data_IF_843337600138
#
_entry.id   IF_843337600138
#
_cell.length_a   1.000
_cell.length_b   1.000
_cell.length_c   1.000
_cell.angle_alpha   90.00
_cell.angle_beta   90.00
_cell.angle_gamma   90.00
#
_symmetry.space_group_name_H-M   'P 1'
#
loop_
_entity.id
_entity.type
_entity.pdbx_description
1 polymer ?
#
# COMPACT_ATOMS: atom_id res chain seq x y z
N UNK A 1 10.31 24.35 27.82
CA UNK A 1 9.51 23.08 27.27
C UNK A 1 10.92 22.96 26.63
N UNK A 2 11.52 21.50 27.17
CA UNK A 2 12.80 21.00 26.28
C UNK A 2 11.76 20.16 25.41
N UNK A 3 11.97 20.15 24.02
CA UNK A 3 11.56 19.47 22.95
C UNK A 3 12.66 18.43 22.39
N UNK A 4 12.62 16.89 22.94
CA UNK A 4 13.10 16.29 23.00
C UNK A 4 13.46 15.85 21.00
N UNK A 5 14.53 16.69 20.84
CA UNK A 5 14.60 16.52 19.77
C UNK A 5 16.04 15.45 19.02
N UNK A 6 16.29 14.43 20.00
CA UNK A 6 16.68 13.43 19.43
C UNK A 6 15.86 12.23 18.24
N UNK A 7 16.55 12.12 17.38
CA UNK A 7 15.88 11.70 15.97
C UNK A 7 15.36 10.32 16.10
N UNK A 8 16.61 9.73 17.04
CA UNK A 8 16.72 8.32 17.34
C UNK A 8 15.31 7.86 18.65
N UNK A 9 14.94 8.53 19.59
CA UNK A 9 13.84 8.66 20.48
C UNK A 9 12.42 8.05 19.41
N UNK A 10 12.36 9.48 18.45
CA UNK A 10 10.96 9.31 18.18
C UNK A 10 11.05 8.34 16.64
N UNK A 11 11.93 7.91 16.14
CA UNK A 11 11.49 7.00 15.18
C UNK A 11 10.65 6.06 15.62
N UNK A 12 9.74 5.63 14.14
CA UNK A 12 8.91 4.44 14.65
C UNK A 12 9.55 3.46 14.55
N UNK A 13 8.82 1.84 14.34
CA UNK A 13 9.24 0.33 14.88
C UNK A 13 8.46 0.01 14.23
N UNK A 14 8.89 -0.79 13.98
CA UNK A 14 8.39 -2.32 13.36
C UNK A 14 8.81 -3.39 14.22
N UNK A 15 7.37 -3.92 14.58
CA UNK A 15 6.94 -5.39 15.55
C UNK A 15 6.01 -6.18 14.98
N UNK A 16 6.44 -7.41 15.36
CA UNK A 16 5.88 -8.51 14.39
C UNK A 16 4.23 -9.04 15.17
N UNK A 17 3.25 -8.80 13.90
CA UNK A 17 1.67 -9.43 14.28
C UNK A 17 1.80 -10.35 13.79
N UNK A 18 0.60 -10.68 14.46
CA UNK A 18 -0.16 -12.24 13.70
C UNK A 18 -0.19 -12.64 12.48
N UNK A 19 0.36 -13.25 11.78
CA UNK A 19 0.22 -14.32 10.38
C UNK A 19 -0.92 -14.41 10.08
N UNK A 20 -0.92 -13.99 8.24
CA UNK A 20 -2.61 -14.56 7.51
C UNK A 20 -1.94 -15.94 7.65
N UNK A 21 -3.53 -16.39 7.51
CA UNK A 21 -3.74 -17.52 7.37
C UNK A 21 -3.10 -18.65 6.17
N UNK A 22 -2.84 -17.73 4.91
CA UNK A 22 -2.74 -17.93 3.77
C UNK A 22 -1.72 -17.13 3.16
N UNK A 23 -0.49 -18.18 3.18
CA UNK A 23 0.57 -16.99 2.28
C UNK A 23 0.94 -16.69 1.25
N UNK A 24 0.48 -14.88 0.82
CA UNK A 24 0.36 -14.71 -0.13
C UNK A 24 0.87 -13.50 -0.64
N UNK A 25 1.45 -13.25 -2.16
CA UNK A 25 2.04 -12.09 -2.51
C UNK A 25 1.06 -11.82 -3.38
N UNK A 26 1.18 -10.37 -4.08
CA UNK A 26 0.39 -9.45 -5.03
C UNK A 26 -1.33 -9.69 -4.87
N UNK A 27 -1.43 -9.11 -3.91
CA UNK A 27 -2.74 -9.25 -3.43
C UNK A 27 -2.87 -7.68 -3.09
N UNK A 28 -4.15 -7.32 -3.01
CA UNK A 28 -5.02 -6.25 -2.50
C UNK A 28 -4.85 -6.02 -0.88
N UNK A 29 -5.18 -5.21 -0.79
CA UNK A 29 -5.59 -4.48 0.87
C UNK A 29 -6.80 -3.23 0.93
N UNK A 30 -6.84 -3.12 2.06
CA UNK A 30 -7.75 -1.73 2.64
C UNK A 30 -7.84 -1.70 3.72
N UNK A 31 -6.91 -0.77 4.63
CA UNK A 31 -7.10 -0.80 5.95
C UNK A 31 -6.89 0.71 6.73
N UNK A 32 -7.71 1.39 8.11
CA UNK A 32 -7.47 2.17 8.80
C UNK A 32 -6.29 2.19 9.54
N UNK A 33 -5.69 1.57 9.71
CA UNK A 33 -4.64 1.56 10.76
C UNK A 33 -3.77 0.12 10.96
N UNK A 34 -2.99 0.37 11.51
CA UNK A 34 -1.74 -1.00 11.48
C UNK A 34 -2.64 -2.68 11.86
N UNK A 35 -3.72 -2.60 12.77
CA UNK A 35 -4.57 -3.16 13.60
C UNK A 35 -5.78 -3.29 12.81
N UNK A 36 -6.53 -2.78 11.99
CA UNK A 36 -7.74 -2.93 11.21
C UNK A 36 -7.73 -2.92 9.65
N UNK A 37 -7.48 -4.36 9.02
CA UNK A 37 -6.94 -4.20 8.05
C UNK A 37 -7.93 -5.33 7.24
N UNK A 38 -8.11 -4.96 5.55
CA UNK A 38 -8.41 -6.41 5.23
C UNK A 38 -8.02 -6.50 3.70
N UNK A 39 -7.16 -8.15 3.84
CA UNK A 39 -6.16 -8.45 2.65
C UNK A 39 -7.15 -9.34 1.78
N UNK A 40 -7.35 -8.96 0.51
CA UNK A 40 -8.11 -9.59 -0.43
C UNK A 40 -7.52 -10.42 -1.53
N UNK A 41 -7.51 -11.60 -2.30
CA UNK A 41 -6.94 -11.94 -3.42
C UNK A 41 -5.77 -12.62 -3.45
N UNK A 42 -4.62 -12.14 -4.51
CA UNK A 42 -3.14 -12.98 -4.38
C UNK A 42 -2.95 -13.84 -5.41
N UNK A 43 -1.66 -14.23 -5.00
CA UNK A 43 -1.25 -15.28 -5.63
C UNK A 43 -0.27 -16.33 -4.66
N UNK A 44 -0.57 -17.68 -4.60
CA UNK A 44 -0.30 -18.50 -3.83
C UNK A 44 1.13 -19.46 -4.69
N UNK A 45 0.25 -20.77 -5.06
CA UNK A 45 1.21 -21.49 -6.00
C UNK A 45 0.10 -21.04 -7.63
N UNK A 46 -1.32 -20.62 -7.52
CA UNK A 46 -2.16 -20.08 -8.38
C UNK A 46 -2.62 -18.78 -7.52
N UNK A 47 -3.49 -18.19 -9.04
CA UNK A 47 -4.51 -16.76 -8.22
C UNK A 47 -5.66 -17.81 -7.59
N UNK A 48 -5.45 -17.02 -6.19
CA UNK A 48 -6.62 -17.09 -5.52
C UNK A 48 -7.45 -16.30 -5.11
N UNK A 49 -8.81 -16.45 -4.50
CA UNK A 49 -9.63 -15.57 -4.16
C UNK A 49 -9.93 -15.21 -2.69
N UNK A 50 -9.16 -15.54 -1.64
CA UNK A 50 -9.01 -15.46 -0.45
C UNK A 50 -9.19 -14.42 0.20
N UNK A 51 -10.11 -14.01 1.46
CA UNK A 51 -10.36 -12.60 2.09
C UNK A 51 -9.82 -12.84 3.31
N UNK A 52 -8.91 -11.92 3.74
CA UNK A 52 -8.87 -12.19 5.75
C UNK A 52 -9.05 -10.36 5.84
N UNK A 53 -9.27 -10.67 7.21
CA UNK A 53 -9.81 -8.93 7.81
C UNK A 53 -8.61 -9.63 9.48
N UNK A 54 -7.76 -8.56 9.56
CA UNK A 54 -6.87 -8.24 11.00
C UNK A 54 -7.82 -7.22 11.69
N UNK A 55 -7.66 -7.90 13.25
CA UNK A 55 -8.05 -7.48 14.39
C UNK A 55 -6.63 -6.70 14.79
N UNK A 56 -5.43 -6.28 15.05
CA UNK A 56 -4.48 -5.88 15.46
C UNK A 56 -3.72 -7.17 16.51
N UNK A 57 -4.37 -8.60 16.48
CA UNK A 57 -3.79 -9.50 17.08
C UNK A 57 -4.14 -11.17 15.67
N UNK A 58 -4.61 -11.30 15.31
CA UNK A 58 -5.49 -12.36 14.31
C UNK A 58 -5.59 -11.88 13.15
N UNK A 59 -5.28 -12.96 11.80
CA UNK A 59 -6.12 -12.99 10.93
C UNK A 59 -7.47 -13.68 10.64
N UNK A 60 -8.11 -13.22 10.43
CA UNK A 60 -9.75 -14.57 10.26
C UNK A 60 -10.39 -14.10 8.78
N UNK A 61 -10.55 -15.58 8.21
CA UNK A 61 -11.15 -15.56 6.88
C UNK A 61 -12.30 -14.84 6.67
N UNK A 62 -12.65 -14.43 5.67
CA UNK A 62 -14.19 -13.43 5.19
C UNK A 62 -14.59 -13.91 4.33
N UNK A 63 -16.00 -13.28 3.51
CA UNK A 63 -16.50 -14.03 2.13
C UNK A 63 -14.60 -13.40 0.96
N UNK A 64 -15.00 -14.70 0.06
CA UNK A 64 -14.32 -14.57 -0.66
C UNK A 64 -14.49 -13.71 -1.55
N UNK A 65 -13.43 -12.75 -2.44
CA UNK A 65 -13.23 -12.50 -3.78
C UNK A 65 -14.44 -12.95 -4.84
N UNK A 66 -15.08 -12.13 -5.38
CA UNK A 66 -15.81 -13.50 -6.72
C UNK A 66 -15.05 -14.23 -7.58
N UNK A 67 -14.02 -13.43 -8.01
CA UNK A 67 -12.96 -13.48 -9.27
C UNK A 67 -11.49 -13.51 -8.74
N UNK A 68 -10.86 -14.95 -8.39
CA UNK A 68 -10.03 -15.37 -7.99
C UNK A 68 -8.54 -14.39 -9.25
N UNK A 69 -8.09 -13.69 -8.16
CA UNK A 69 -7.13 -12.76 -9.51
C UNK A 69 -6.05 -11.91 -8.15
N UNK A 70 -5.04 -11.89 -8.91
CA UNK A 70 -3.38 -11.01 -8.57
C UNK A 70 -2.99 -9.42 -8.90
N UNK A 71 -1.87 -9.12 -8.70
CA UNK A 71 -1.49 -7.65 -9.03
C UNK A 71 -2.96 -6.91 -9.39
N UNK A 72 -3.70 -6.56 -9.03
CA UNK A 72 -4.92 -5.90 -8.86
C UNK A 72 -4.77 -4.69 -8.01
N UNK A 73 -5.16 -3.57 -7.85
CA UNK A 73 -5.50 -1.96 -7.06
C UNK A 73 -6.76 -2.57 -5.76
N UNK A 74 -6.73 -2.14 -4.77
CA UNK A 74 -7.37 -1.83 -3.88
C UNK A 74 -7.37 -0.99 -2.98
N UNK A 75 -8.17 -0.42 -2.30
CA UNK A 75 -8.15 0.57 -1.29
C UNK A 75 -9.54 0.70 -0.44
N UNK A 76 -9.38 1.07 0.84
CA UNK A 76 -10.73 1.44 1.65
C UNK A 76 -10.73 0.64 2.97
N UNK A 77 -11.30 -0.03 3.35
CA UNK A 77 -11.27 -0.57 5.08
C UNK A 77 -11.72 -1.88 5.38
N UNK A 78 -11.53 -2.48 6.65
CA UNK A 78 -12.57 -3.89 7.29
C UNK A 78 -14.00 -3.60 6.64
N UNK A 79 -14.50 -2.62 6.57
CA UNK A 79 -16.07 -2.98 6.52
C UNK A 79 -16.76 -1.96 5.44
N UNK A 80 -15.11 -2.07 4.58
CA UNK A 80 -15.60 -1.28 3.08
C UNK A 80 -14.64 -0.43 2.02
N UNK A 81 -14.70 -1.80 0.96
CA UNK A 81 -13.34 -2.01 0.45
C UNK A 81 -13.58 -2.31 -0.78
N UNK A 82 -13.09 -1.67 -1.76
CA UNK A 82 -12.90 -1.66 -3.65
C UNK A 82 -11.84 -2.60 -3.68
N UNK A 83 -11.75 -3.55 -5.08
CA UNK A 83 -10.89 -4.35 -5.24
C UNK A 83 -10.96 -4.13 -6.99
N UNK A 84 -9.65 -3.80 -7.91
CA UNK A 84 -10.47 -3.43 -9.02
C UNK A 84 -8.95 -4.07 -10.08
N UNK A 85 -9.34 -4.57 -11.27
CA UNK A 85 -8.21 -4.75 -12.37
C UNK A 85 -7.63 -6.03 -12.00
N UNK A 86 -6.65 -6.06 -12.47
CA UNK A 86 -5.40 -7.08 -12.07
C UNK A 86 -5.69 -8.41 -13.06
N UNK A 87 -5.20 -9.35 -13.12
CA UNK A 87 -5.17 -10.49 -13.60
C UNK A 87 -5.46 -11.98 -13.16
N UNK A 88 -6.18 -12.81 -13.55
CA UNK A 88 -6.83 -14.12 -13.69
C UNK A 88 -5.45 -14.63 -14.23
N UNK A 89 -5.57 -16.26 -14.16
CA UNK A 89 -4.69 -17.11 -14.49
C UNK A 89 -4.18 -17.30 -15.94
N UNK A 90 -5.43 -16.49 -16.72
CA UNK A 90 -5.69 -16.24 -18.12
C UNK A 90 -5.79 -15.73 -19.27
N UNK A 91 -6.13 -14.05 -17.91
CA UNK A 91 -6.52 -12.86 -18.71
C UNK A 91 -5.99 -11.74 -17.62
N UNK A 92 -5.77 -10.46 -18.07
CA UNK A 92 -5.95 -9.40 -17.83
C UNK A 92 -7.35 -8.60 -17.56
N UNK A 93 -7.99 -8.51 -16.51
CA UNK A 93 -9.73 -7.78 -16.56
C UNK A 93 -9.23 -6.42 -16.18
N UNK A 94 -11.23 -5.78 -16.14
CA UNK A 94 -11.17 -4.24 -16.01
C UNK A 94 -11.86 -4.89 -14.95
N UNK A 95 -12.37 -6.21 -14.01
CA UNK A 95 -13.72 -5.94 -12.71
C UNK A 95 -13.47 -5.38 -11.93
N UNK A 96 -14.47 -4.51 -11.25
CA UNK A 96 -14.32 -4.17 -9.75
C UNK A 96 -14.96 -4.90 -8.93
N UNK A 97 -14.88 -4.96 -7.92
CA UNK A 97 -15.80 -5.23 -6.40
C UNK A 97 -16.12 -4.66 -5.66
N UNK A 98 -16.77 -4.66 -5.27
CA UNK A 98 -17.13 -3.41 -3.83
C UNK A 98 -17.59 -4.89 -2.53
N UNK A 99 -16.67 -4.44 -1.28
CA UNK A 99 -17.27 -4.93 -0.15
C UNK A 99 -17.76 -4.61 0.72
N UNK A 100 -18.86 -5.29 1.53
CA UNK A 100 -19.92 -4.46 2.53
C UNK A 100 -19.70 -4.88 4.00
N UNK A 101 -18.57 -5.08 4.15
CA UNK A 101 -18.37 -5.51 5.40
C UNK A 101 -18.73 -7.29 5.49
N UNK A 102 -19.51 -7.71 4.74
CA UNK A 102 -20.03 -9.24 4.54
C UNK A 102 -19.91 -10.16 3.41
N UNK A 103 -20.14 -9.42 1.99
CA UNK A 103 -19.79 -9.98 0.49
C UNK A 103 -19.36 -8.86 0.04
N UNK A 104 -18.75 -9.85 -1.25
CA UNK A 104 -18.03 -8.91 -2.33
C UNK A 104 -19.35 -9.14 -3.48
N UNK A 105 -19.73 -7.88 -4.34
CA UNK A 105 -20.49 -7.75 -5.27
C UNK A 105 -19.92 -7.31 -6.56
N UNK A 106 -19.80 -7.54 -7.53
CA UNK A 106 -19.48 -6.71 -8.85
C UNK A 106 -19.99 -5.36 -9.15
N UNK A 107 -19.05 -4.46 -9.77
CA UNK A 107 -19.80 -3.11 -9.55
C UNK A 107 -19.17 -2.55 -11.06
N UNK A 108 -19.34 -1.18 -11.12
CA UNK A 108 -18.51 -0.68 -12.78
C UNK A 108 -17.51 -1.05 -12.77
N UNK A 109 -16.97 -1.55 -13.95
CA UNK A 109 -15.61 -2.04 -14.26
C UNK A 109 -14.73 -0.76 -15.01
N UNK A 110 -13.57 -1.11 -14.43
CA UNK A 110 -12.51 0.03 -14.93
C UNK A 110 -13.05 -0.10 -16.61
N UNK A 111 -12.09 1.22 -17.46
CA UNK A 111 -12.74 1.45 -18.78
C UNK A 111 -11.53 0.78 -19.56
N UNK A 112 -10.35 -0.01 -18.66
CA UNK A 112 -8.90 -0.60 -19.75
C UNK A 112 -8.77 -1.85 -18.75
N UNK A 113 -8.56 -2.48 -19.34
CA UNK A 113 -7.69 -3.89 -18.47
C UNK A 113 -6.51 -3.69 -18.25
N UNK A 114 -6.49 -3.86 -17.14
CA UNK A 114 -4.93 -3.69 -16.76
C UNK A 114 -4.90 -4.37 -15.06
N UNK A 115 -3.55 -4.65 -14.93
CA UNK A 115 -2.67 -4.94 -13.81
C UNK A 115 -1.54 -4.25 -13.34
N UNK A 116 -1.81 -3.95 -12.34
CA UNK A 116 -1.22 -2.91 -11.25
C UNK A 116 0.44 -3.07 -11.44
N UNK A 117 0.99 -4.65 -11.52
CA UNK A 117 2.29 -4.86 -11.67
C UNK A 117 2.93 -4.99 -9.51
N UNK A 118 2.57 -5.90 -9.15
CA UNK A 118 3.01 -6.25 -7.49
C UNK A 118 1.34 -5.72 -7.01
N UNK A 119 1.61 -4.33 -6.07
CA UNK A 119 0.50 -4.12 -5.46
C UNK A 119 -0.09 -2.47 -6.24
N UNK A 120 -1.15 -2.60 -7.04
CA UNK A 120 -1.20 -1.55 -8.14
C UNK A 120 -1.51 -0.04 -7.82
N UNK A 121 -1.27 0.77 -8.73
CA UNK A 121 -0.94 1.89 -8.04
C UNK A 121 -2.06 2.72 -7.70
N UNK A 122 -2.73 2.30 -6.28
CA UNK A 122 -4.29 2.55 -5.85
C UNK A 122 -4.14 3.85 -4.87
N UNK A 123 -4.96 4.46 -4.60
CA UNK A 123 -5.39 5.26 -3.18
C UNK A 123 -7.06 5.77 -3.53
N UNK A 124 -7.22 5.94 -2.01
CA UNK A 124 -9.16 6.16 -2.10
C UNK A 124 -9.32 5.44 -0.70
N UNK A 125 -10.75 5.58 -1.06
CA UNK A 125 -11.54 4.48 -0.27
C UNK A 125 -12.96 3.84 -1.14
N UNK A 126 -13.53 3.22 -0.75
CA UNK A 126 -14.55 2.45 -1.50
C UNK A 126 -15.44 3.08 -2.47
N UNK A 127 -15.86 4.48 -2.25
CA UNK A 127 -16.52 5.46 -2.69
C UNK A 127 -15.94 6.22 -3.94
N UNK A 128 -14.64 6.19 -3.33
CA UNK A 128 -13.59 7.25 -4.21
C UNK A 128 -12.53 7.21 -4.40
N UNK A 129 -11.84 6.41 -5.53
CA UNK A 129 -10.95 5.34 -5.94
C UNK A 129 -10.36 6.19 -6.94
N UNK A 130 -8.33 5.93 -6.81
CA UNK A 130 -7.49 6.24 -7.85
C UNK A 130 -7.20 4.82 -8.69
N UNK A 131 -6.84 4.61 -9.87
CA UNK A 131 -6.19 3.60 -10.11
C UNK A 131 -5.33 4.09 -11.27
N UNK A 132 -4.02 4.04 -11.08
CA UNK A 132 -3.22 4.22 -11.90
C UNK A 132 -1.64 3.42 -12.26
N UNK A 133 -1.15 3.74 -13.49
CA UNK A 133 -0.35 3.51 -13.52
C UNK A 133 -0.46 1.76 -14.24
N UNK A 134 0.41 0.82 -14.60
CA UNK A 134 0.27 -0.33 -14.59
C UNK A 134 0.92 -0.88 -16.07
N UNK A 135 0.27 -2.29 -16.29
CA UNK A 135 0.48 -2.58 -17.39
C UNK A 135 -0.74 -3.40 -18.18
N UNK A 136 -0.69 -3.08 -19.33
CA UNK A 136 -1.33 -3.81 -20.42
C UNK A 136 -0.74 -4.73 -21.36
N UNK A 137 -0.32 -4.23 -22.74
CA UNK A 137 0.89 -4.74 -23.23
C UNK A 137 1.92 -4.23 -23.72
N UNK A 138 1.80 -2.72 -22.54
CA UNK A 138 3.10 -2.18 -22.26
C UNK A 138 2.52 -1.47 -21.04
N UNK A 139 3.79 -0.70 -20.87
CA UNK A 139 3.86 0.02 -19.23
C UNK A 139 2.90 1.31 -19.16
N UNK A 140 1.59 1.63 -18.59
CA UNK A 140 0.52 2.26 -18.75
C UNK A 140 0.90 3.81 -17.70
N UNK A 141 0.77 4.80 -18.78
CA UNK A 141 0.21 5.95 -17.65
C UNK A 141 -0.93 6.46 -16.94
N UNK A 142 -1.86 5.43 -17.59
CA UNK A 142 -3.38 5.82 -17.09
C UNK A 142 -3.74 5.83 -16.13
N UNK A 143 -4.80 6.86 -15.50
CA UNK A 143 -4.74 7.24 -14.41
C UNK A 143 -6.70 7.37 -14.62
N UNK A 144 -7.61 6.18 -13.79
CA UNK A 144 -9.25 6.50 -13.79
C UNK A 144 -9.18 6.72 -12.32
N UNK A 145 -10.44 7.15 -12.25
CA UNK A 145 -11.52 7.95 -11.29
C UNK A 145 -12.60 7.44 -11.13
N UNK A 146 -12.91 6.52 -9.49
CA UNK A 146 -14.09 6.11 -9.27
C UNK A 146 -14.64 7.08 -8.06
N UNK A 147 -16.21 6.88 -8.76
CA UNK A 147 -16.74 8.23 -8.40
C UNK A 147 -17.76 7.32 -7.24
N UNK A 148 -17.90 5.90 -7.22
CA UNK A 148 -18.50 5.36 -6.26
C UNK A 148 -19.44 4.47 -7.29
N UNK A 149 -19.89 4.31 -8.82
CA UNK A 149 -20.47 4.02 -9.42
C UNK A 149 -19.59 3.69 -11.10
N UNK A 150 -18.80 4.37 -11.06
CA UNK A 150 -18.26 4.18 -12.65
C UNK A 150 -17.08 4.78 -12.71
N UNK A 151 -16.13 4.10 -13.07
CA UNK A 151 -15.01 4.57 -13.66
C UNK A 151 -14.44 5.65 -14.62
N UNK A 152 -13.90 6.76 -14.74
CA UNK A 152 -13.67 7.57 -15.84
C UNK A 152 -12.16 8.26 -15.32
N UNK A 153 -11.60 8.27 -17.08
CA UNK A 153 -10.25 8.42 -17.33
C UNK A 153 -10.04 9.94 -16.93
N UNK A 154 -8.76 10.12 -16.23
CA UNK A 154 -8.31 11.74 -15.82
C UNK A 154 -6.64 11.75 -16.00
N UNK A 155 -6.22 12.92 -15.46
CA UNK A 155 -4.74 13.27 -15.66
C UNK A 155 -3.93 11.99 -15.55
N UNK A 156 -3.44 12.11 -16.97
CA UNK A 156 -2.26 10.36 -16.77
C UNK A 156 -0.91 10.93 -15.74
N UNK A 157 0.05 9.80 -15.17
CA UNK A 157 1.29 9.75 -14.59
C UNK A 157 1.93 10.37 -16.15
N UNK A 158 2.93 11.45 -15.70
CA UNK A 158 3.74 12.08 -15.96
C UNK A 158 4.81 10.58 -16.95
N UNK A 159 5.31 9.41 -16.43
CA UNK A 159 5.89 8.52 -16.83
C UNK A 159 5.24 7.04 -16.50
N UNK A 160 4.78 6.66 -17.70
CA UNK A 160 4.71 5.44 -17.46
C UNK A 160 5.00 4.18 -17.03
N UNK A 161 4.43 3.70 -15.80
CA UNK A 161 5.19 2.66 -15.03
C UNK A 161 4.22 1.93 -14.34
N UNK A 162 4.52 0.31 -14.08
CA UNK A 162 3.96 -0.83 -13.59
C UNK A 162 4.64 -0.62 -11.37
N UNK A 163 4.34 -2.05 -11.06
CA UNK A 163 4.80 -2.10 -9.93
C UNK A 163 4.72 -0.88 -8.96
N UNK A 164 4.09 -0.07 -9.30
CA UNK A 164 4.18 1.22 -8.26
C UNK A 164 3.12 1.51 -7.04
N UNK A 165 3.40 1.67 -5.99
CA UNK A 165 2.93 2.24 -4.95
C UNK A 165 2.00 3.53 -5.14
N UNK A 166 0.79 3.33 -4.32
CA UNK A 166 -0.39 4.63 -4.26
C UNK A 166 -0.25 4.65 -2.75
N UNK A 167 -0.75 6.21 -2.60
CA UNK A 167 -1.17 6.60 -1.06
C UNK A 167 -1.84 7.90 -0.71
N UNK A 168 -2.52 8.06 -0.02
CA UNK A 168 -3.49 9.38 -0.19
C UNK A 168 -4.78 8.67 -0.26
N UNK A 169 -5.34 9.61 -0.74
CA UNK A 169 -7.13 9.67 -0.93
C UNK A 169 -7.24 10.47 -3.13
N UNK A 170 -8.65 10.10 -3.29
CA UNK A 170 -8.55 10.43 -4.44
C UNK A 170 -8.47 12.10 -5.27
N UNK A 171 -8.93 13.18 -4.02
CA UNK A 171 -8.46 14.20 -4.08
C UNK A 171 -6.85 14.67 -4.20
N UNK A 172 -5.67 13.68 -3.60
CA UNK A 172 -4.70 13.97 -3.13
C UNK A 172 -3.92 12.76 -2.91
N UNK A 173 -3.14 12.13 -3.93
CA UNK A 173 -2.35 11.08 -4.17
C UNK A 173 -0.59 10.92 -4.17
N UNK A 174 -0.33 10.09 -3.65
CA UNK A 174 1.35 9.81 -4.36
C UNK A 174 1.11 8.77 -5.12
N UNK A 175 1.98 9.03 -6.47
CA UNK A 175 2.58 7.25 -7.47
C UNK A 175 3.83 7.33 -6.82
N UNK A 176 4.26 6.14 -6.56
CA UNK A 176 5.56 5.86 -5.78
C UNK A 176 6.41 5.27 -6.39
N UNK A 177 7.20 5.04 -6.66
CA UNK A 177 8.58 4.02 -7.24
C UNK A 177 7.89 3.26 -8.64
N UNK A 178 8.13 2.32 -8.62
CA UNK A 178 7.91 1.28 -9.91
C UNK A 178 9.01 0.88 -10.59
N UNK A 179 8.68 0.50 -11.93
CA UNK A 179 9.71 -0.06 -13.15
C UNK A 179 9.01 0.54 -14.55
N UNK A 180 10.48 1.30 -15.13
CA UNK A 180 10.12 1.90 -16.43
C UNK A 180 11.39 1.92 -17.64
N UNK A 181 11.84 1.37 -17.72
CA UNK A 181 11.65 -0.28 -17.72
C UNK A 181 12.71 -1.09 -16.68
N UNK A 182 13.58 -0.24 -15.73
CA UNK A 182 14.29 -0.30 -15.26
C UNK A 182 13.62 0.11 -13.55
N UNK A 183 13.91 0.20 -12.59
CA UNK A 183 13.54 0.45 -11.46
C UNK A 183 13.65 1.63 -11.08
N UNK A 184 12.45 2.46 -10.76
CA UNK A 184 13.08 3.85 -9.76
C UNK A 184 12.21 4.31 -8.83
N UNK A 185 12.93 5.38 -8.39
CA UNK A 185 12.77 6.04 -7.36
C UNK A 185 11.30 7.29 -7.55
N UNK A 186 10.89 7.31 -8.51
CA UNK A 186 10.07 8.65 -9.26
C UNK A 186 9.11 8.45 -8.11
N UNK A 187 8.80 9.98 -7.85
CA UNK A 187 7.58 10.14 -6.59
C UNK A 187 6.64 11.07 -7.46
N UNK A 188 5.46 11.25 -7.88
CA UNK A 188 4.44 11.75 -8.29
C UNK A 188 3.35 12.35 -7.69
N UNK A 189 3.07 13.40 -7.25
CA UNK A 189 1.98 14.04 -6.32
C UNK A 189 0.60 14.28 -7.08
N UNK A 190 -0.58 13.75 -6.95
CA UNK A 190 -1.77 13.91 -7.85
C UNK A 190 -2.88 15.24 -7.31
N UNK A 191 -3.11 16.31 -7.66
CA UNK A 191 -4.03 17.25 -6.95
C UNK A 191 -5.18 17.59 -7.58
N UNK A 192 -5.66 16.22 -7.69
CA UNK A 192 -7.20 16.40 -7.76
C UNK A 192 -7.49 16.59 -9.35
N UNK A 193 -6.28 16.90 -10.42
CA UNK A 193 -7.00 17.51 -11.92
C UNK A 193 -5.10 16.89 -12.35
N UNK A 194 -4.32 16.96 -12.03
CA UNK A 194 -2.51 16.29 -12.29
C UNK A 194 -1.79 15.85 -11.83
N UNK A 195 -0.82 15.20 -12.46
CA UNK A 195 0.48 14.62 -11.40
C UNK A 195 1.63 15.72 -11.88
N UNK A 196 2.36 15.79 -10.75
CA UNK A 196 3.62 16.82 -10.48
C UNK A 196 4.85 15.96 -10.38
N UNK A 197 5.98 15.67 -10.78
CA UNK A 197 7.07 15.18 -9.89
C UNK A 197 7.36 16.18 -8.72
N UNK A 198 7.44 15.12 -7.20
CA UNK A 198 8.21 15.75 -6.54
C UNK A 198 9.56 14.58 -6.21
N UNK A 199 9.87 15.02 -4.81
CA UNK A 199 11.65 14.28 -4.26
C UNK A 199 11.36 12.88 -4.65
N UNK A 200 11.84 12.20 -4.99
CA UNK A 200 12.27 10.75 -5.26
C UNK A 200 12.76 9.71 -4.04
N UNK A 201 12.27 8.66 -4.03
CA UNK A 201 13.00 7.92 -2.95
C UNK A 201 14.28 7.98 -2.91
N UNK A 202 14.85 7.80 -1.94
CA UNK A 202 16.59 7.54 -2.13
C UNK A 202 16.68 6.52 -2.54
N UNK A 203 16.33 5.05 -2.77
CA UNK A 203 16.38 3.98 -2.85
C UNK A 203 15.49 3.49 -4.19
N UNK A 204 15.50 3.64 -5.33
CA UNK A 204 14.66 3.43 -6.38
C UNK A 204 14.08 1.61 -6.24
N UNK A 205 13.19 1.14 -6.03
CA UNK A 205 11.98 0.42 -5.76
C UNK A 205 10.90 0.38 -6.85
N UNK A 206 10.71 -1.15 -6.40
CA UNK A 206 9.56 -1.43 -7.31
C UNK A 206 8.53 -2.38 -6.13
N UNK A 207 7.23 -2.98 -6.49
CA UNK A 207 6.58 -3.87 -5.48
C UNK A 207 6.61 -4.11 -3.96
N UNK A 208 6.96 -2.41 -3.35
CA UNK A 208 6.83 -2.04 -2.55
C UNK A 208 5.21 -1.88 -1.57
N UNK A 209 5.00 -2.23 0.08
CA UNK A 209 4.51 -1.61 0.33
C UNK A 209 3.83 -0.33 0.70
N UNK A 210 3.12 0.65 0.63
CA UNK A 210 3.00 1.76 1.25
C UNK A 210 1.22 1.77 2.22
N UNK A 211 1.80 3.25 2.82
CA UNK A 211 0.42 3.64 3.87
C UNK A 211 0.81 4.56 3.89
N UNK A 212 -0.48 5.82 4.50
CA UNK A 212 -0.56 6.83 4.78
C UNK A 212 -1.68 8.18 3.92
N UNK A 213 -0.90 9.44 3.61
CA UNK A 213 -1.48 10.74 2.93
C UNK A 213 -0.30 11.32 2.35
N UNK A 214 -0.95 12.08 1.52
CA UNK A 214 0.24 12.91 0.95
C UNK A 214 1.18 14.07 1.76
N UNK A 215 0.88 13.90 2.98
CA UNK A 215 1.61 14.75 4.08
C UNK A 215 2.93 14.19 4.90
N UNK A 216 2.29 12.71 4.77
CA UNK A 216 2.74 11.99 5.63
C UNK A 216 2.67 10.42 5.06
N UNK A 217 3.58 9.66 5.16
CA UNK A 217 3.64 8.14 4.20
C UNK A 217 4.62 7.56 4.50
N UNK A 218 4.64 6.09 4.20
CA UNK A 218 5.35 5.45 4.19
C UNK A 218 5.43 4.56 2.98
N UNK A 219 6.14 3.98 2.89
CA UNK A 219 6.88 2.77 1.11
C UNK A 219 8.00 2.14 2.29
N UNK A 220 7.74 0.53 1.80
CA UNK A 220 8.44 -0.47 2.79
C UNK A 220 8.99 -1.86 2.25
N UNK A 221 9.72 -2.44 2.78
CA UNK A 221 10.06 -3.46 1.41
C UNK A 221 10.43 -3.36 -0.04
N UNK A 222 10.00 -4.13 -0.81
CA UNK A 222 9.82 -4.06 -1.99
C UNK A 222 11.41 -4.88 -2.64
N UNK A 223 11.41 -4.26 -4.12
CA UNK A 223 12.60 -4.76 -4.69
C UNK A 223 14.05 -3.38 -5.08
N UNK A 224 15.08 -4.18 -4.95
CA UNK A 224 16.13 -2.70 -4.97
C UNK A 224 17.28 -3.81 -4.97
N UNK A 225 18.25 -3.98 -5.57
CA UNK A 225 18.12 -4.85 -6.98
C UNK A 225 17.45 -6.57 -6.10
N UNK A 226 17.32 -6.89 -5.14
CA UNK A 226 16.86 -7.87 -4.31
C UNK A 226 15.67 -7.53 -3.75
N UNK A 227 15.19 -8.55 -3.16
CA UNK A 227 13.91 -8.31 -1.83
C UNK A 227 14.86 -7.31 -0.78
N UNK A 228 13.92 -5.73 -0.67
CA UNK A 228 14.31 -5.33 0.60
C UNK A 228 13.71 -5.54 1.64
N UNK A 229 14.45 -4.58 2.90
CA UNK A 229 13.72 -4.55 4.03
C UNK A 229 13.61 -2.60 4.23
N UNK A 230 14.43 -1.86 3.25
CA UNK A 230 14.18 -0.62 3.42
C UNK A 230 12.53 -0.10 3.84
N UNK A 231 12.52 0.85 4.83
CA UNK A 231 11.49 1.21 4.79
C UNK A 231 11.66 3.07 5.03
N UNK A 232 11.05 3.90 3.95
CA UNK A 232 11.19 5.27 3.84
C UNK A 232 10.13 6.00 4.01
N UNK A 233 10.19 7.39 5.03
CA UNK A 233 8.99 8.00 5.43
C UNK A 233 9.14 8.91 4.19
N UNK A 234 7.64 9.63 4.06
CA UNK A 234 7.32 10.75 3.72
C UNK A 234 7.04 11.88 4.21
N UNK A 235 7.25 13.18 4.42
CA UNK A 235 7.13 14.41 5.45
C UNK A 235 6.29 15.15 4.77
N UNK A 236 5.77 15.24 3.33
CA UNK A 236 5.35 15.76 2.84
C UNK A 236 6.08 16.85 1.36
N UNK A 237 7.76 16.59 1.48
CA UNK A 237 8.26 17.27 1.02
C UNK A 237 9.83 16.37 0.65
N UNK A 238 10.14 15.47 1.27
CA UNK A 238 10.82 14.75 1.40
C UNK A 238 11.36 13.38 1.89
N UNK A 239 11.70 12.67 1.31
CA UNK A 239 11.37 10.85 1.74
C UNK A 239 13.00 10.59 2.62
N UNK A 240 12.99 10.03 3.97
CA UNK A 240 14.10 10.05 5.02
C UNK A 240 13.66 8.41 5.09
N UNK A 241 15.02 8.04 5.20
CA UNK A 241 15.23 6.04 5.68
C UNK A 241 14.85 6.21 7.30
N UNK A 242 14.19 5.05 7.59
CA UNK A 242 14.15 5.25 9.09
C UNK A 242 13.63 3.61 9.31
N UNK A 243 13.50 2.87 10.74
CA UNK A 243 13.89 2.00 10.94
C UNK A 243 13.32 0.68 10.13
N UNK A 244 13.57 -0.42 9.51
CA UNK A 244 13.23 -1.45 8.47
C UNK A 244 12.31 -2.28 8.71
N UNK A 245 11.93 -3.02 7.46
CA UNK A 245 10.88 -4.04 8.41
C UNK A 245 11.73 -5.36 9.05
N UNK A 246 11.58 -6.21 9.72
CA UNK A 246 12.59 -7.18 10.39
C UNK A 246 13.05 -8.24 8.79
N UNK A 247 12.21 -8.80 8.12
CA UNK A 247 12.61 -9.44 6.98
C UNK A 247 12.25 -8.57 5.69
N UNK A 248 13.40 -8.82 4.65
CA UNK A 248 12.95 -8.41 3.32
C UNK A 248 12.14 -9.51 2.60
N UNK A 249 11.52 -8.73 1.72
CA UNK A 249 10.55 -9.31 0.92
C UNK A 249 9.47 -8.15 -0.08
N UNK A 250 9.04 -8.47 -0.90
CA UNK A 250 8.58 -7.47 -2.05
C UNK A 250 6.60 -8.03 -2.26
N UNK A 251 6.40 -7.45 -3.10
CA UNK A 251 5.12 -8.23 -3.57
C UNK A 251 3.79 -7.94 -2.16
N UNK A 252 4.19 -7.53 -0.77
CA UNK A 252 3.45 -6.71 0.12
C UNK A 252 2.51 -6.07 -0.25
N UNK A 253 1.26 -6.18 0.77
CA UNK A 253 0.68 -5.38 1.07
C UNK A 253 0.51 -4.49 1.82
N UNK A 254 0.52 -3.00 2.19
CA UNK A 254 0.52 -2.47 2.71
C UNK A 254 -0.64 -1.15 3.20
N UNK A 255 -0.86 -0.50 4.29
CA UNK A 255 -2.12 0.02 4.76
C UNK A 255 -2.14 0.74 6.24
N UNK A 256 -2.84 1.56 6.25
CA UNK A 256 -2.82 2.46 7.23
C UNK A 256 -2.30 3.72 7.32
N UNK A 257 -1.60 4.00 8.30
CA UNK A 257 -1.51 5.78 8.48
C UNK A 257 0.19 5.85 8.29
N UNK A 258 0.59 6.81 8.05
CA UNK A 258 2.03 6.98 7.89
C UNK A 258 2.83 6.83 9.53
N UNK A 259 1.72 6.70 10.63
CA UNK A 259 2.31 6.68 12.09
C UNK A 259 2.12 5.15 12.62
N UNK A 260 0.76 4.61 11.84
CA UNK A 260 0.26 3.44 12.32
C UNK A 260 0.03 2.44 11.00
N UNK A 261 0.95 1.91 10.34
CA UNK A 261 0.74 0.94 9.58
C UNK A 261 1.10 -0.71 10.01
N UNK A 262 0.70 -1.26 8.49
CA UNK A 262 0.16 -2.28 8.33
C UNK A 262 1.09 -3.22 6.72
N UNK A 263 2.38 -4.01 7.47
CA UNK A 263 3.05 -4.83 6.28
C UNK A 263 2.51 -6.43 6.65
N UNK A 264 1.88 -6.94 4.89
CA UNK A 264 1.12 -8.18 5.35
C UNK A 264 1.73 -9.14 4.38
N UNK A 265 2.33 -9.95 4.15
CA UNK A 265 2.19 -11.21 3.24
C UNK A 265 4.10 -10.65 2.12
N UNK A 266 3.74 -10.85 1.16
CA UNK A 266 4.72 -11.15 0.04
C UNK A 266 5.18 -12.07 0.19
N UNK A 267 6.57 -11.57 -0.45
CA UNK A 267 7.66 -12.86 -0.79
C UNK A 267 9.03 -12.88 -0.84
N UNK A 268 9.85 -13.71 0.11
CA UNK A 268 11.36 -13.10 0.10
C UNK A 268 11.76 -14.28 -0.61
N UNK A 269 11.54 -14.84 -1.56
CA UNK A 269 11.68 -16.04 -2.01
C UNK A 269 10.52 -17.09 -2.88
N UNK A 270 10.33 -17.04 -1.31
CA UNK A 270 8.88 -17.92 -1.21
C UNK A 270 7.85 -17.36 -0.62
N UNK A 271 6.62 -17.66 -0.86
CA UNK A 271 5.61 -16.56 -0.55
C UNK A 271 5.28 -16.55 1.30
N UNK A 272 5.07 -15.70 1.51
CA UNK A 272 5.01 -15.15 3.78
C UNK A 272 3.99 -14.97 3.66
N UNK A 273 3.28 -15.50 5.16
CA UNK A 273 2.39 -15.05 5.87
C UNK A 273 2.51 -13.81 6.69
N UNK A 274 3.82 -13.35 7.26
CA UNK A 274 4.38 -12.90 7.85
C UNK A 274 3.63 -11.28 8.27
N UNK A 275 3.27 -10.78 9.00
CA UNK A 275 2.73 -9.12 9.35
C UNK A 275 4.13 -8.57 10.17
N UNK A 276 3.93 -7.21 9.89
CA UNK A 276 4.42 -6.56 10.77
C UNK A 276 3.88 -5.50 10.84
N UNK A 277 3.61 -4.75 11.89
CA UNK A 277 3.36 -3.83 12.63
C UNK A 277 4.00 -2.02 12.84
N UNK A 278 3.62 -1.37 12.34
CA UNK A 278 4.52 0.22 12.45
C UNK A 278 3.51 0.93 13.71
N UNK A 279 4.71 1.25 14.70
CA UNK A 279 3.97 2.33 15.10
C UNK A 279 5.34 3.36 15.43
N UNK A 280 4.70 4.65 15.88
CA UNK A 280 5.63 5.64 16.82
C UNK A 280 5.34 5.03 18.67
N UNK A 281 6.64 5.60 18.79
CA UNK A 281 7.01 5.28 20.49
C UNK A 281 5.88 6.61 20.86
N UNK A 282 4.82 6.19 21.68
CA UNK A 282 3.79 7.31 22.58
C UNK A 282 4.93 8.33 22.57
N UNK A 283 4.75 9.60 22.59
CA UNK A 283 5.53 10.57 23.43
C UNK A 283 5.51 10.02 25.17
N UNK A 284 6.74 10.22 25.70
CA UNK A 284 6.85 9.75 26.94
C UNK A 284 6.02 10.89 27.70
N UNK A 285 4.77 10.34 28.28
CA UNK A 285 3.68 11.58 29.39
C UNK A 285 4.64 12.04 30.08
N UNK A 286 5.21 13.07 29.74
CA UNK A 286 5.95 14.10 31.06
C UNK A 286 4.65 14.18 32.02
N UNK A 287 4.85 13.54 32.94
CA UNK A 287 4.53 14.24 34.76
C UNK A 287 4.42 15.39 34.72
N UNK A 288 3.40 16.05 34.86
CA UNK A 288 4.27 17.59 35.48
C UNK A 288 4.45 17.32 36.91
N UNK A 289 6.10 17.99 37.29
CA UNK A 289 6.84 17.65 38.45
C UNK A 289 7.91 17.08 38.68
N UNK A 290 8.79 16.05 37.36
CA UNK A 290 9.76 15.27 37.17
C UNK A 290 10.46 16.50 36.99
N UNK A 291 11.64 16.73 37.15
CA UNK A 291 12.72 17.32 36.62
C UNK A 291 13.82 16.28 36.94
N UNK A 292 14.22 16.18 35.58
CA UNK A 292 15.21 15.32 34.92
C UNK A 292 16.44 16.10 35.03
N UNK A 293 17.54 15.96 35.97
CA UNK A 293 18.68 16.93 36.17
C UNK A 293 19.44 15.30 35.25
N UNK A 294 20.37 15.97 34.22
CA UNK A 294 21.57 15.20 33.69
C UNK A 294 22.71 15.37 34.34
N UNK A 295 23.17 14.71 35.07
CA UNK A 295 24.49 14.87 35.70
C UNK A 295 25.78 14.57 34.42
N UNK A 296 26.55 15.75 34.41
CA UNK A 296 27.66 14.99 33.15
C UNK A 296 28.42 14.11 33.79
#
# INVERSE_FOLDING_TARGET
>A
QVTDTDPAVNAGSWATGGSLNTARRNKASGGASSTSNISFAGFTTAVVANAETYNGTAWTEVGDFNTARQQLGGCGIITAALGFGGETATARVAVTESWDGSSWTEVGDLNATRYGGGIGGAAGTQTAALFFGGFTTEFSASNESWDGSSWTEVGDLNTAREAVAGLGLQPAALAVGGNVPARTGATELWDGSSWTEVADLNDARSDVGSSGTTTAGLVFGGNSPGVSTNTEEWNGTAWTEVNNISTARSQLAGDGTGTNALAAGGTTGSNTAATEEWTFPSAPVVQEGQLWIKTA
#
